data_IF_815692406670
#
_entry.id   IF_815692406670
#
_cell.length_a   1.000
_cell.length_b   1.000
_cell.length_c   1.000
_cell.angle_alpha   90.00
_cell.angle_beta   90.00
_cell.angle_gamma   90.00
#
_symmetry.space_group_name_H-M   'P 1'
#
loop_
_entity.id
_entity.type
_entity.pdbx_description
1 polymer ?
#
# COMPACT_ATOMS: atom_id res chain seq x y z
N UNK A 1 26.77 -5.34 6.31
CA UNK A 1 27.20 -6.36 7.01
C UNK A 1 26.16 -7.25 8.02
N UNK A 2 25.67 -8.10 7.60
CA UNK A 2 24.39 -8.99 8.43
C UNK A 2 24.92 -9.55 9.54
N UNK A 3 24.57 -9.36 11.01
CA UNK A 3 25.16 -10.17 11.94
C UNK A 3 24.39 -11.15 11.84
N UNK A 4 25.49 -11.78 11.73
CA UNK A 4 25.52 -13.68 12.34
C UNK A 4 25.24 -13.82 13.37
N UNK A 5 24.04 -14.29 13.83
CA UNK A 5 23.10 -14.33 15.15
C UNK A 5 23.82 -15.98 15.29
N UNK A 6 24.81 -15.92 16.64
CA UNK A 6 25.78 -16.54 17.03
C UNK A 6 24.50 -18.00 17.49
N UNK A 7 24.10 -19.21 16.70
CA UNK A 7 23.22 -20.07 17.81
C UNK A 7 24.33 -20.72 18.38
N UNK A 8 24.35 -20.38 19.90
CA UNK A 8 24.12 -20.62 20.93
C UNK A 8 24.25 -21.92 21.96
N UNK A 9 22.70 -22.74 21.30
CA UNK A 9 22.31 -23.24 21.99
C UNK A 9 22.51 -24.95 20.53
N UNK A 10 22.77 -24.98 19.38
CA UNK A 10 22.98 -25.74 18.83
C UNK A 10 21.78 -26.11 17.96
N UNK A 11 20.53 -25.13 17.57
CA UNK A 11 19.41 -24.91 17.35
C UNK A 11 19.56 -24.85 15.67
N UNK A 12 20.76 -24.52 15.04
CA UNK A 12 20.72 -24.05 13.47
C UNK A 12 20.38 -24.94 12.37
N UNK A 13 19.91 -24.64 11.47
CA UNK A 13 19.47 -25.27 10.31
C UNK A 13 20.44 -26.78 10.22
N UNK A 14 19.21 -27.78 10.46
CA UNK A 14 19.71 -29.25 10.33
C UNK A 14 19.95 -29.61 9.23
N UNK A 15 20.81 -29.35 8.33
CA UNK A 15 20.75 -30.25 7.06
C UNK A 15 20.04 -29.06 5.65
N UNK A 16 20.15 -29.60 4.56
CA UNK A 16 20.23 -28.51 3.45
C UNK A 16 18.44 -28.23 3.23
N UNK A 17 18.24 -27.08 3.85
CA UNK A 17 16.42 -26.92 3.10
C UNK A 17 15.86 -27.29 1.95
N UNK A 18 16.10 -28.28 1.01
CA UNK A 18 15.84 -28.86 -0.20
C UNK A 18 17.02 -29.34 -0.56
N UNK A 19 16.38 -30.58 -1.23
CA UNK A 19 17.39 -31.68 -1.69
C UNK A 19 17.24 -31.33 -3.50
N UNK A 20 18.31 -31.78 -3.53
CA UNK A 20 18.85 -32.08 -5.18
C UNK A 20 17.34 -32.84 -5.85
N UNK A 21 16.67 -31.93 -7.10
CA UNK A 21 15.87 -32.64 -8.07
C UNK A 21 16.55 -33.41 -8.78
N UNK A 22 15.55 -35.10 -8.57
CA UNK A 22 17.07 -35.59 -9.43
C UNK A 22 16.38 -35.73 -11.38
N UNK A 23 15.52 -34.98 -11.48
CA UNK A 23 15.29 -34.83 -13.11
C UNK A 23 16.53 -33.39 -13.42
N UNK A 24 16.47 -32.64 -13.00
CA UNK A 24 17.73 -31.50 -13.39
C UNK A 24 18.95 -31.04 -12.38
N UNK A 25 18.95 -32.00 -11.55
CA UNK A 25 20.25 -31.74 -11.26
C UNK A 25 20.42 -30.96 -10.03
N UNK A 26 19.68 -29.48 -10.30
CA UNK A 26 19.65 -28.71 -9.46
C UNK A 26 18.88 -28.39 -8.10
N UNK A 27 19.51 -27.86 -7.24
CA UNK A 27 18.86 -27.84 -5.73
C UNK A 27 18.04 -27.07 -5.87
N UNK A 28 16.82 -27.74 -5.36
CA UNK A 28 15.03 -26.57 -5.19
C UNK A 28 15.30 -25.38 -4.50
N UNK A 29 15.58 -23.82 -4.80
CA UNK A 29 15.33 -22.98 -4.09
C UNK A 29 14.03 -23.04 -3.27
N UNK A 30 14.34 -23.11 -2.18
CA UNK A 30 13.22 -22.91 -1.33
C UNK A 30 12.11 -21.52 -1.79
N UNK A 31 10.61 -21.57 -1.93
CA UNK A 31 10.37 -20.57 -2.32
C UNK A 31 10.36 -19.54 -1.43
N UNK A 32 11.00 -18.20 -1.63
CA UNK A 32 11.25 -17.20 -0.74
C UNK A 32 10.06 -16.79 -0.74
N UNK A 33 9.64 -15.59 -0.11
CA UNK A 33 8.06 -15.67 0.22
C UNK A 33 8.55 -14.01 -1.27
N UNK A 34 7.61 -13.44 -1.69
CA UNK A 34 7.90 -11.93 -2.54
C UNK A 34 8.59 -11.23 -1.98
N UNK A 35 9.70 -10.95 -2.17
CA UNK A 35 10.82 -9.69 -1.67
C UNK A 35 9.70 -8.91 -1.09
N UNK A 36 9.84 -8.16 0.50
CA UNK A 36 8.70 -7.27 0.58
C UNK A 36 8.49 -6.00 0.60
N UNK A 37 8.28 -6.10 -0.82
CA UNK A 37 7.33 -4.41 -1.34
C UNK A 37 6.11 -4.80 -0.36
N UNK A 38 5.98 -3.67 0.53
CA UNK A 38 4.43 -4.34 1.74
C UNK A 38 3.35 -4.51 0.79
N UNK A 39 2.57 -5.68 0.78
CA UNK A 39 0.83 -5.78 0.15
C UNK A 39 0.27 -4.84 0.23
N UNK A 40 0.59 -3.56 1.46
CA UNK A 40 0.04 -2.42 1.34
C UNK A 40 0.42 -0.88 -0.07
N UNK A 41 1.97 -1.71 -0.52
CA UNK A 41 2.11 -1.01 -1.40
C UNK A 41 2.37 -1.34 -2.62
N UNK A 42 1.95 -2.39 -2.86
CA UNK A 42 1.22 -3.05 -4.13
C UNK A 42 -0.11 -3.13 -4.42
N UNK A 43 -0.85 -3.13 -3.05
CA UNK A 43 -2.27 -2.32 -2.89
C UNK A 43 -2.41 -0.68 -3.46
N UNK A 44 -1.66 -0.47 -3.41
CA UNK A 44 -1.48 1.24 -3.63
C UNK A 44 -1.48 1.45 -4.84
N UNK A 45 -0.55 0.86 -5.41
CA UNK A 45 0.01 0.70 -7.05
C UNK A 45 -1.05 0.43 -7.43
N UNK A 46 -1.51 -0.42 -7.55
CA UNK A 46 -2.79 -1.39 -8.39
C UNK A 46 -4.28 -0.55 -8.59
N UNK A 47 -4.12 0.57 -7.53
CA UNK A 47 -5.45 1.39 -7.21
C UNK A 47 -5.22 2.47 -8.00
N UNK A 48 -3.36 3.27 -7.72
CA UNK A 48 -3.17 3.93 -8.75
C UNK A 48 -3.38 3.82 -10.48
N UNK A 49 -2.79 2.12 -10.69
CA UNK A 49 -3.24 2.31 -12.38
C UNK A 49 -4.66 2.17 -12.45
N UNK A 50 -5.33 1.52 -11.64
CA UNK A 50 -6.68 1.71 -11.82
C UNK A 50 -7.63 2.79 -12.31
N UNK A 51 -7.21 4.11 -11.29
CA UNK A 51 -7.94 5.47 -11.28
C UNK A 51 -6.83 5.93 -12.41
N UNK A 52 -6.04 5.42 -12.93
CA UNK A 52 -4.77 6.22 -14.29
C UNK A 52 -5.47 5.74 -15.62
N UNK A 53 -5.83 4.08 -15.60
CA UNK A 53 -6.80 3.21 -16.69
C UNK A 53 -8.11 3.78 -16.87
N UNK A 54 -9.20 4.62 -16.00
CA UNK A 54 -10.12 5.69 -15.47
C UNK A 54 -10.26 6.85 -16.40
N UNK A 55 -8.97 7.69 -15.66
CA UNK A 55 -9.16 9.11 -15.46
C UNK A 55 -7.71 9.28 -15.54
N UNK A 56 -7.04 9.23 -16.39
CA UNK A 56 -5.57 9.79 -16.39
C UNK A 56 -5.13 11.22 -16.13
N UNK A 57 -6.29 12.27 -16.42
CA UNK A 57 -6.12 13.64 -16.38
C UNK A 57 -6.18 14.11 -14.54
N UNK A 58 -6.24 13.01 -14.09
CA UNK A 58 -6.96 13.57 -12.59
C UNK A 58 -5.39 13.36 -12.07
N UNK A 59 -4.74 12.25 -12.32
CA UNK A 59 -3.03 12.13 -11.89
C UNK A 59 -2.05 13.23 -12.16
N UNK A 60 -2.40 13.66 -13.13
CA UNK A 60 -1.47 14.84 -13.64
C UNK A 60 -1.62 15.86 -12.92
N UNK A 61 -0.04 16.56 -12.60
CA UNK A 61 0.39 17.06 -10.91
C UNK A 61 0.07 16.75 -9.87
N UNK A 62 0.08 15.25 -9.81
CA UNK A 62 -0.22 14.87 -8.33
C UNK A 62 0.62 13.64 -7.75
N UNK A 63 1.08 14.41 -6.60
CA UNK A 63 2.24 12.99 -6.29
C UNK A 63 1.41 12.55 -5.21
N UNK A 64 1.55 11.14 -5.38
CA UNK A 64 1.15 9.70 -4.46
C UNK A 64 1.71 9.40 -3.10
N UNK A 65 1.61 9.86 -2.29
CA UNK A 65 2.85 8.86 -1.26
C UNK A 65 2.29 7.88 -0.29
N UNK A 66 3.49 7.68 0.91
CA UNK A 66 2.98 6.76 1.89
C UNK A 66 3.65 6.99 2.84
N UNK A 67 3.17 7.01 4.15
CA UNK A 67 3.19 7.89 5.18
C UNK A 67 3.26 6.48 6.53
N UNK A 68 3.88 5.77 7.42
CA UNK A 68 3.72 5.15 8.53
C UNK A 68 2.14 5.73 9.35
N UNK A 69 2.01 7.18 10.10
CA UNK A 69 1.25 7.28 11.02
C UNK A 69 1.49 9.01 10.71
N UNK A 70 0.21 9.52 10.82
CA UNK A 70 -0.03 11.26 10.72
C UNK A 70 1.20 11.70 11.56
N UNK A 71 1.42 12.97 11.40
CA UNK A 71 2.41 13.99 12.15
C UNK A 71 1.86 14.70 12.74
N UNK A 72 1.00 14.35 13.75
CA UNK A 72 -0.17 15.35 14.89
C UNK A 72 0.55 16.62 16.15
N UNK A 73 1.02 17.51 15.29
CA UNK A 73 1.30 18.82 16.79
C UNK A 73 0.74 18.50 17.91
N UNK A 74 -0.35 18.62 18.11
CA UNK A 74 -1.28 18.74 19.44
C UNK A 74 -1.49 17.19 19.68
N UNK A 75 -2.18 16.92 21.01
CA UNK A 75 -3.32 16.19 21.25
C UNK A 75 -4.36 15.83 20.48
N UNK A 76 -4.82 15.03 19.56
CA UNK A 76 -5.56 14.82 18.44
C UNK A 76 -6.96 15.06 19.38
N UNK A 77 -7.80 15.82 18.90
CA UNK A 77 -8.77 15.69 19.82
C UNK A 77 -10.13 14.95 19.16
N UNK A 78 -10.07 14.50 17.91
CA UNK A 78 -11.25 14.02 16.92
C UNK A 78 -11.11 12.65 17.14
N UNK A 79 -12.36 12.00 16.94
CA UNK A 79 -12.90 10.55 17.27
C UNK A 79 -11.96 9.44 16.53
N UNK A 80 -11.16 10.19 15.61
CA UNK A 80 -11.25 8.97 14.52
C UNK A 80 -9.50 9.44 13.49
N UNK A 81 -8.84 8.29 13.95
CA UNK A 81 -7.18 8.80 13.45
C UNK A 81 -7.56 8.70 11.70
N UNK A 82 -6.98 10.02 10.94
CA UNK A 82 -7.06 10.33 9.62
C UNK A 82 -6.34 9.30 8.86
N UNK A 83 -7.06 8.76 7.34
CA UNK A 83 -6.37 7.38 6.83
C UNK A 83 -5.61 8.11 5.76
N UNK A 84 -5.72 9.62 5.47
CA UNK A 84 -4.64 9.95 4.14
C UNK A 84 -4.72 11.88 4.38
N UNK A 85 -4.26 12.50 3.34
CA UNK A 85 -3.96 13.93 3.49
C UNK A 85 -3.91 14.28 2.29
N UNK A 86 -4.76 15.20 2.26
CA UNK A 86 -4.44 15.48 0.32
C UNK A 86 -3.78 17.30 0.16
N UNK A 87 -3.58 16.85 -0.54
CA UNK A 87 -2.73 19.00 -0.31
C UNK A 87 -2.45 19.73 -1.47
N UNK A 88 -3.56 20.50 -2.04
CA UNK A 88 -3.80 21.30 -3.24
C UNK A 88 -2.18 21.52 -3.92
N UNK A 89 -2.24 21.64 -5.65
CA UNK A 89 -1.12 22.24 -6.12
C UNK A 89 -0.76 23.87 -5.73
N UNK A 90 0.52 23.87 -5.48
CA UNK A 90 0.70 25.33 -6.22
C UNK A 90 1.72 25.77 -7.05
N UNK A 91 1.99 26.85 -7.32
CA UNK A 91 2.83 27.24 -8.81
C UNK A 91 4.36 26.40 -8.57
N UNK A 92 4.58 26.67 -7.02
CA UNK A 92 5.98 25.67 -7.22
C UNK A 92 6.17 24.59 -6.94
N UNK A 93 4.93 23.59 -6.77
CA UNK A 93 4.97 22.02 -6.03
C UNK A 93 3.55 21.76 -6.65
N UNK A 94 3.74 20.47 -7.12
CA UNK A 94 2.48 19.43 -7.35
C UNK A 94 1.45 19.52 -6.15
N UNK A 95 0.72 18.74 -6.11
CA UNK A 95 -0.89 18.48 -5.47
C UNK A 95 0.01 17.05 -4.53
N UNK A 96 -0.53 16.50 -2.96
CA UNK A 96 -0.19 15.65 -3.06
C UNK A 96 -1.02 15.14 -2.29
N UNK A 97 -1.42 13.59 -2.35
CA UNK A 97 -2.09 12.55 -1.60
C UNK A 97 -1.07 11.67 -0.50
N UNK A 98 -1.22 11.34 0.68
CA UNK A 98 -0.52 10.36 1.33
C UNK A 98 -1.43 10.09 2.07
N UNK A 99 -1.06 8.39 1.73
CA UNK A 99 -1.91 7.64 2.70
C UNK A 99 -1.48 7.57 3.95
N UNK A 100 -2.07 7.42 4.90
CA UNK A 100 -1.14 6.63 6.31
C UNK A 100 -1.58 4.63 6.58
N UNK A 101 -0.40 4.65 6.06
CA UNK A 101 -0.36 2.86 6.41
C UNK A 101 -0.99 2.04 7.45
N UNK A 102 -0.38 2.98 8.71
CA UNK A 102 -0.89 2.41 10.31
C UNK A 102 -2.43 2.34 10.41
N UNK A 103 -2.85 3.55 10.20
CA UNK A 103 -4.27 3.50 10.39
C UNK A 103 -5.23 2.97 9.29
N UNK A 104 -4.75 2.70 7.95
CA UNK A 104 -5.55 1.94 7.15
C UNK A 104 -5.27 0.72 7.15
N UNK A 105 -4.21 0.21 7.65
CA UNK A 105 -3.94 -1.47 8.04
C UNK A 105 -4.85 -1.74 9.33
N UNK A 106 -4.59 -1.10 10.50
CA UNK A 106 -5.65 -1.13 11.46
C UNK A 106 -6.86 -1.49 11.70
N UNK A 107 -7.28 -0.57 10.32
CA UNK A 107 -9.02 -0.56 10.25
C UNK A 107 -9.63 -1.64 9.24
N UNK A 108 -8.39 -2.23 7.85
CA UNK A 108 -9.42 -3.08 7.49
C UNK A 108 -9.11 -4.51 8.09
N UNK A 109 -10.55 -5.26 7.83
CA UNK A 109 -10.37 -6.78 8.71
C UNK A 109 -9.74 -7.91 8.02
N UNK A 110 -9.28 -7.54 6.72
CA UNK A 110 -8.73 -8.52 5.51
C UNK A 110 -7.59 -7.94 4.60
N UNK A 111 -7.21 -8.82 3.67
CA UNK A 111 -6.62 -8.28 3.06
C UNK A 111 -7.06 -8.09 1.34
N UNK A 112 -8.55 -8.40 1.24
CA UNK A 112 -9.11 -7.81 0.22
C UNK A 112 -9.79 -6.47 0.65
N UNK A 113 -10.21 -6.89 2.06
CA UNK A 113 -10.71 -5.02 2.82
C UNK A 113 -9.80 -3.91 2.85
N UNK A 114 -8.24 -4.41 2.72
CA UNK A 114 -7.39 -3.74 2.33
C UNK A 114 -7.47 -3.10 1.35
N UNK A 115 -7.60 -3.74 0.05
CA UNK A 115 -6.98 -2.86 -1.26
C UNK A 115 -8.61 -2.12 -1.43
N UNK A 116 -9.81 -2.57 -0.94
CA UNK A 116 -10.85 -1.82 -1.07
C UNK A 116 -10.77 -0.47 -0.11
N UNK A 117 -10.13 -0.67 0.80
CA UNK A 117 -9.72 0.82 2.12
C UNK A 117 -8.96 1.48 1.03
N UNK A 118 -7.92 1.06 0.65
CA UNK A 118 -7.17 1.94 -0.09
C UNK A 118 -7.71 2.68 -1.18
N UNK A 119 -7.98 2.08 -2.03
CA UNK A 119 -8.87 2.10 -3.35
C UNK A 119 -9.41 3.55 -3.23
N UNK A 120 -10.70 3.38 -2.24
CA UNK A 120 -11.17 4.12 -1.86
C UNK A 120 -11.06 5.04 -1.47
N UNK A 121 -9.90 5.13 -0.39
CA UNK A 121 -9.48 6.70 0.41
C UNK A 121 -8.36 7.23 -0.77
N UNK A 122 -8.02 6.56 -1.94
CA UNK A 122 -6.96 7.29 -2.54
C UNK A 122 -8.38 7.84 -4.02
N UNK A 123 -9.35 7.43 -4.17
CA UNK A 123 -10.28 7.87 -4.80
C UNK A 123 -11.41 9.17 -3.88
N UNK A 124 -11.74 8.75 -2.97
CA UNK A 124 -12.15 10.08 -2.06
C UNK A 124 -10.88 11.55 -2.30
N UNK A 125 -9.73 10.94 -2.04
CA UNK A 125 -8.41 11.93 -1.65
C UNK A 125 -8.81 13.12 -3.09
N UNK A 126 -8.56 11.98 -4.16
CA UNK A 126 -8.90 12.99 -5.42
C UNK A 126 -9.64 13.17 -5.95
N UNK A 127 -11.27 13.00 -5.76
CA UNK A 127 -12.09 13.20 -6.06
C UNK A 127 -12.05 14.76 -4.93
N UNK A 128 -12.08 15.27 -4.01
CA UNK A 128 -11.75 16.02 -3.12
C UNK A 128 -10.86 17.10 -3.93
N UNK A 129 -9.23 16.81 -3.85
CA UNK A 129 -8.27 17.67 -4.78
C UNK A 129 -9.11 18.28 -5.77
N UNK A 130 -9.48 17.56 -6.92
CA UNK A 130 -9.47 17.65 -8.43
C UNK A 130 -11.21 18.65 -8.35
N UNK A 131 -12.05 18.23 -7.52
CA UNK A 131 -13.48 18.52 -7.79
C UNK A 131 -13.88 18.16 -9.07
N UNK A 132 -13.69 16.42 -9.10
CA UNK A 132 -14.14 15.43 -9.92
C UNK A 132 -15.12 14.63 -8.64
N UNK A 133 -16.32 14.10 -9.39
CA UNK A 133 -16.97 13.34 -8.66
C UNK A 133 -16.19 11.73 -9.01
N UNK A 134 -16.85 11.19 -7.63
CA UNK A 134 -16.30 9.97 -7.30
C UNK A 134 -16.42 8.77 -8.27
N UNK A 135 -17.76 8.73 -9.16
CA UNK A 135 -17.96 7.81 -10.10
C UNK A 135 -17.46 8.06 -11.22
N UNK A 136 -16.85 8.95 -11.68
CA UNK A 136 -16.12 9.65 -12.92
C UNK A 136 -14.69 8.61 -12.45
N UNK A 137 -14.19 9.14 -11.53
CA UNK A 137 -12.41 8.28 -11.29
C UNK A 137 -13.02 6.89 -10.86
N UNK A 138 -13.78 6.16 -10.68
CA UNK A 138 -13.89 5.07 -10.08
C UNK A 138 -15.61 4.30 -10.66
N UNK A 139 -15.61 4.20 -11.67
CA UNK A 139 -17.07 3.79 -12.04
C UNK A 139 -17.57 2.56 -11.57
N UNK A 140 -16.57 1.66 -11.70
CA UNK A 140 -16.56 -0.02 -11.42
C UNK A 140 -16.58 -0.09 -9.79
N UNK A 141 -16.76 1.12 -8.77
CA UNK A 141 -16.33 0.90 -7.68
C UNK A 141 -18.00 0.74 -6.64
N UNK A 142 -19.01 1.32 -7.51
CA UNK A 142 -20.28 1.74 -7.32
C UNK A 142 -21.49 0.27 -6.59
N UNK A 143 -20.52 -1.04 -7.61
CA UNK A 143 -21.00 -1.99 -7.76
C UNK A 143 -20.98 -3.23 -6.36
N UNK A 144 -19.74 -2.64 -5.90
CA UNK A 144 -18.73 -3.62 -4.29
C UNK A 144 -19.33 -3.22 -2.90
N UNK A 145 -20.22 -2.51 -2.45
CA UNK A 145 -21.35 -2.10 -1.69
C UNK A 145 -22.28 -3.04 -1.17
N UNK A 146 -22.76 -4.51 -1.95
CA UNK A 146 -23.77 -4.66 -1.51
C UNK A 146 -22.82 -6.63 -1.10
#
# INVERSE_FOLDING_TARGET
MSTRRRDRHGRGLRGPLAVRNPLTGTTVRPVQPPARASFFDEAVQDSIEQVNENCPDVLKGITVGIEEVPFLETAWSGERVPLAAAVAPTPTAFGRVVLYRRPIEHRAASRPGLQILIHRTLVEQLAALTGRSIEELDPDGLDDDD
#
